data_IF_275908497969
#
_entry.id   IF_275908497969
#
_cell.length_a   1.000
_cell.length_b   1.000
_cell.length_c   1.000
_cell.angle_alpha   90.00
_cell.angle_beta   90.00
_cell.angle_gamma   90.00
#
_symmetry.space_group_name_H-M   'P 1'
#
loop_
_entity.id
_entity.type
_entity.pdbx_description
1 polymer ?
#
# COMPACT_ATOMS: atom_id res chain seq x y z
N UNK A 1 -7.17 -8.63 -4.58
CA UNK A 1 -6.25 -9.11 -3.33
C UNK A 1 -6.82 -8.56 -2.11
N UNK A 2 -7.10 -9.07 -0.57
CA UNK A 2 -7.93 -8.94 0.22
C UNK A 2 -7.27 -8.22 1.57
N UNK A 3 -5.81 -8.15 1.38
CA UNK A 3 -5.08 -7.27 2.18
C UNK A 3 -5.04 -6.09 1.71
N UNK A 4 -5.32 -5.29 0.40
CA UNK A 4 -4.71 -4.30 -0.16
C UNK A 4 -2.89 -4.02 -0.35
N UNK A 5 -2.24 -4.95 -0.26
CA UNK A 5 -0.64 -4.69 -0.10
C UNK A 5 -0.27 -5.26 -1.10
N UNK A 6 0.21 -4.10 -2.27
CA UNK A 6 1.13 -4.12 -3.58
C UNK A 6 2.79 -3.89 -2.94
N UNK A 7 3.56 -4.32 -3.66
CA UNK A 7 5.16 -4.03 -3.65
C UNK A 7 5.91 -4.21 -4.68
N UNK A 8 6.85 -3.43 -4.32
CA UNK A 8 7.91 -3.69 -5.44
C UNK A 8 9.38 -4.10 -5.37
N UNK A 9 9.84 -5.44 -6.08
CA UNK A 9 10.58 -6.00 -5.49
C UNK A 9 11.60 -5.89 -6.58
N UNK A 10 12.88 -6.36 -7.00
CA UNK A 10 14.03 -6.92 -7.83
C UNK A 10 14.32 -8.01 -7.72
N UNK A 11 13.83 -8.92 -8.45
CA UNK A 11 14.22 -10.13 -8.65
C UNK A 11 15.07 -10.48 -9.31
N UNK A 12 16.48 -9.87 -9.04
CA UNK A 12 18.06 -10.50 -9.28
C UNK A 12 18.52 -11.30 -7.55
N UNK A 13 19.25 -12.05 -7.84
CA UNK A 13 19.76 -12.63 -6.48
C UNK A 13 21.03 -13.19 -7.35
N UNK A 14 22.22 -12.81 -6.59
CA UNK A 14 23.78 -12.54 -7.06
C UNK A 14 23.63 -12.15 -8.55
N UNK A 15 23.21 -11.29 -8.69
CA UNK A 15 23.65 -11.02 -10.03
C UNK A 15 22.45 -11.41 -11.70
N UNK A 16 21.48 -12.64 -10.90
CA UNK A 16 20.99 -13.33 -11.80
C UNK A 16 19.44 -13.18 -11.68
N UNK A 17 19.01 -12.64 -12.73
CA UNK A 17 17.38 -12.53 -12.85
C UNK A 17 16.88 -13.87 -12.40
N UNK A 18 15.81 -13.81 -11.83
CA UNK A 18 14.80 -15.10 -11.01
C UNK A 18 13.32 -14.49 -11.44
N UNK A 19 12.38 -16.03 -11.49
CA UNK A 19 11.01 -15.65 -11.70
C UNK A 19 10.27 -15.85 -10.75
N UNK A 20 9.12 -15.49 -10.83
CA UNK A 20 8.59 -15.71 -9.29
C UNK A 20 6.86 -16.43 -9.88
N UNK A 21 6.05 -17.02 -9.61
CA UNK A 21 4.99 -17.25 -9.50
C UNK A 21 3.93 -17.69 -7.80
N UNK A 22 3.06 -17.01 -7.72
CA UNK A 22 2.08 -17.61 -6.62
C UNK A 22 2.61 -18.66 -6.56
N UNK A 23 2.63 -19.02 -5.15
CA UNK A 23 2.67 -20.63 -4.39
C UNK A 23 1.25 -20.85 -3.52
N UNK A 24 0.17 -19.77 -3.63
CA UNK A 24 -0.35 -19.74 -2.34
C UNK A 24 -0.73 -18.89 -1.29
N UNK A 25 -1.29 -19.38 -0.26
CA UNK A 25 -1.55 -18.11 0.65
C UNK A 25 -1.03 -18.52 1.90
N UNK A 26 -0.12 -17.85 2.83
CA UNK A 26 0.05 -18.54 4.54
C UNK A 26 -0.21 -17.08 4.97
N UNK A 27 -0.50 -16.82 6.05
CA UNK A 27 -0.74 -16.33 6.97
C UNK A 27 -1.88 -15.18 6.47
N UNK A 28 -2.52 -15.33 5.36
CA UNK A 28 -3.76 -14.79 4.47
C UNK A 28 -2.87 -13.55 3.33
N UNK A 29 -1.80 -13.85 3.34
CA UNK A 29 -0.57 -13.34 2.62
C UNK A 29 0.24 -13.86 1.46
N UNK A 30 -0.34 -13.30 0.77
CA UNK A 30 0.33 -14.29 -0.91
C UNK A 30 1.98 -14.71 -0.69
N UNK A 31 2.12 -15.69 -0.83
CA UNK A 31 3.61 -16.46 -1.12
C UNK A 31 3.75 -16.50 -2.61
N UNK A 32 5.01 -15.95 -2.77
CA UNK A 32 5.82 -15.91 -4.32
C UNK A 32 6.64 -17.63 -3.29
N UNK A 33 7.13 -17.85 -4.97
CA UNK A 33 7.64 -19.00 -5.37
C UNK A 33 8.74 -19.11 -6.30
N UNK A 34 10.30 -18.84 -6.04
CA UNK A 34 11.11 -18.66 -6.86
C UNK A 34 11.18 -19.88 -8.00
N UNK A 35 11.52 -19.59 -9.14
CA UNK A 35 10.65 -20.82 -10.21
C UNK A 35 12.56 -21.91 -10.52
N UNK A 36 13.30 -21.49 -10.19
CA UNK A 36 14.65 -21.68 -9.84
C UNK A 36 15.17 -22.54 -8.93
N UNK A 37 14.76 -22.17 -7.69
CA UNK A 37 15.62 -22.57 -6.42
C UNK A 37 14.04 -22.85 -5.90
N UNK A 38 12.83 -23.19 -6.25
CA UNK A 38 11.66 -23.53 -5.61
C UNK A 38 11.91 -22.90 -4.20
N UNK A 39 12.39 -22.23 -3.53
CA UNK A 39 12.25 -21.32 -2.53
C UNK A 39 11.42 -20.47 -2.20
N UNK A 40 10.65 -20.16 -1.24
CA UNK A 40 9.40 -19.24 -1.10
C UNK A 40 9.33 -18.41 -0.20
N UNK A 41 8.79 -17.21 -0.39
CA UNK A 41 9.39 -15.69 0.13
C UNK A 41 7.99 -14.98 0.00
N UNK A 42 8.02 -14.32 1.35
CA UNK A 42 7.25 -13.13 2.08
C UNK A 42 7.38 -12.26 0.91
N UNK A 43 5.77 -11.85 0.15
CA UNK A 43 5.33 -11.23 -0.82
C UNK A 43 5.49 -9.75 -0.44
N UNK A 44 5.53 -9.53 0.99
CA UNK A 44 5.43 -7.98 1.66
C UNK A 44 7.24 -7.70 1.68
N UNK A 45 7.65 -7.98 2.50
CA UNK A 45 8.80 -8.19 3.28
C UNK A 45 10.12 -8.34 1.84
N UNK A 46 9.56 -9.10 1.27
CA UNK A 46 10.57 -9.78 0.17
C UNK A 46 12.56 -10.35 0.60
N UNK A 47 11.25 -11.22 1.83
CA UNK A 47 12.56 -11.95 2.46
C UNK A 47 12.38 -13.82 2.16
N UNK A 48 12.96 -14.59 1.86
CA UNK A 48 13.16 -15.87 1.82
C UNK A 48 12.78 -16.57 3.23
N UNK A 49 11.75 -17.06 2.98
CA UNK A 49 10.94 -17.83 4.12
C UNK A 49 11.51 -19.17 4.47
N UNK A 50 11.62 -19.90 2.77
CA UNK A 50 11.77 -21.64 3.16
C UNK A 50 12.47 -21.70 1.97
N UNK A 51 13.63 -22.77 2.03
CA UNK A 51 14.19 -23.19 0.49
C UNK A 51 15.66 -22.79 0.76
N UNK A 52 16.30 -23.36 -0.77
CA UNK A 52 18.04 -23.29 -0.37
C UNK A 52 18.16 -21.52 -0.28
N UNK A 53 17.52 -20.56 -0.33
CA UNK A 53 17.96 -19.23 -0.43
C UNK A 53 17.25 -18.41 0.65
N UNK A 54 16.89 -19.36 1.99
CA UNK A 54 16.19 -18.75 3.04
C UNK A 54 17.13 -17.68 3.56
N UNK A 55 16.48 -16.73 3.71
CA UNK A 55 17.33 -16.00 4.82
C UNK A 55 18.09 -14.48 4.08
N UNK A 56 18.01 -14.92 2.88
CA UNK A 56 18.31 -13.62 1.59
C UNK A 56 17.20 -13.22 1.27
N UNK A 57 17.54 -11.48 0.35
CA UNK A 57 15.98 -10.71 0.44
C UNK A 57 16.14 -10.13 -0.82
N UNK A 58 15.02 -9.87 -1.31
CA UNK A 58 14.72 -9.05 -2.85
C UNK A 58 15.06 -7.74 -2.30
N UNK A 59 14.64 -7.62 -0.89
CA UNK A 59 14.83 -6.09 -0.27
C UNK A 59 13.44 -5.62 -1.23
N UNK A 60 12.91 -4.76 -0.62
CA UNK A 60 11.61 -3.74 -0.86
C UNK A 60 12.64 -3.01 -1.24
N UNK A 61 12.79 -2.79 -2.89
CA UNK A 61 13.84 -2.02 -3.23
C UNK A 61 12.76 -0.26 -3.36
N UNK A 62 11.37 -0.23 -3.03
CA UNK A 62 10.99 1.04 -3.22
C UNK A 62 9.62 0.90 -3.06
N UNK A 63 8.80 1.79 -2.76
CA UNK A 63 7.54 2.08 -3.04
C UNK A 63 6.34 1.46 -3.87
N UNK A 64 5.58 0.82 -3.46
CA UNK A 64 4.62 0.84 -4.81
C UNK A 64 3.39 2.04 -4.11
N UNK A 65 3.46 2.87 -4.81
CA UNK A 65 2.03 3.89 -4.24
C UNK A 65 1.01 4.09 -4.93
N UNK A 66 -0.11 3.99 -4.01
CA UNK A 66 -1.33 3.71 -4.44
C UNK A 66 -1.59 5.62 -4.61
N UNK A 67 -1.60 5.46 -6.29
CA UNK A 67 -1.79 6.77 -6.88
C UNK A 67 -2.92 6.93 -8.48
N UNK A 68 -3.22 7.69 -8.63
CA UNK A 68 -4.27 8.61 -9.97
C UNK A 68 -3.17 8.30 -10.92
N UNK A 69 -3.55 8.45 -11.92
CA UNK A 69 -2.91 8.88 -13.38
C UNK A 69 -2.60 10.29 -13.05
N UNK A 70 -3.00 11.52 -12.89
CA UNK A 70 -2.59 12.90 -12.26
C UNK A 70 -1.64 12.90 -11.67
N UNK A 71 -1.47 12.50 -10.26
CA UNK A 71 -0.11 12.12 -9.77
C UNK A 71 1.29 11.52 -10.56
N UNK A 72 0.87 10.47 -11.19
CA UNK A 72 1.70 9.86 -12.08
C UNK A 72 2.72 10.28 -12.79
N UNK A 73 1.60 11.01 -13.34
CA UNK A 73 1.80 12.45 -14.65
C UNK A 73 2.61 13.51 -14.28
N UNK A 74 2.41 13.85 -12.78
CA UNK A 74 3.41 15.26 -11.94
C UNK A 74 4.75 14.44 -11.50
N UNK A 75 4.62 13.48 -11.30
CA UNK A 75 6.22 12.65 -11.13
C UNK A 75 7.23 12.71 -11.94
N UNK A 76 6.37 12.01 -13.66
CA UNK A 76 7.16 11.78 -14.67
C UNK A 76 6.18 11.94 -15.94
N UNK A 77 6.14 13.34 -16.42
CA UNK A 77 5.26 13.65 -17.40
C UNK A 77 5.55 12.88 -18.72
N UNK A 78 6.63 12.33 -18.70
CA UNK A 78 7.00 11.19 -19.73
C UNK A 78 6.13 9.64 -20.19
N UNK A 79 5.99 9.83 -18.77
CA UNK A 79 4.87 8.22 -17.99
C UNK A 79 4.03 7.88 -19.50
N UNK A 80 4.62 6.98 -19.77
CA UNK A 80 3.05 6.17 -20.95
C UNK A 80 2.35 5.31 -20.07
N UNK A 81 0.90 5.62 -20.18
CA UNK A 81 -0.29 4.76 -20.03
C UNK A 81 -1.26 4.16 -20.41
N UNK A 82 -0.67 2.42 -20.22
CA UNK A 82 -1.54 1.84 -20.77
C UNK A 82 -2.75 1.37 -20.00
N UNK A 83 -3.67 1.41 -21.58
CA UNK A 83 -4.86 0.70 -20.62
C UNK A 83 -5.62 -0.64 -20.91
N UNK A 84 -5.91 -1.36 -20.42
CA UNK A 84 -5.90 -3.03 -20.74
C UNK A 84 -7.43 -2.55 -21.68
N UNK A 85 -7.69 -3.69 -22.45
CA UNK A 85 -9.05 -3.89 -22.84
C UNK A 85 -10.33 -4.58 -22.36
N UNK A 86 -9.87 -4.39 -21.06
CA UNK A 86 -11.29 -4.55 -19.81
C UNK A 86 -12.10 -4.04 -20.32
N UNK A 87 -13.34 -4.14 -20.07
CA UNK A 87 -14.85 -3.23 -20.17
C UNK A 87 -14.67 -2.31 -19.06
N UNK A 88 -14.75 -1.13 -19.28
CA UNK A 88 -14.69 0.49 -18.17
C UNK A 88 -15.67 1.62 -18.25
N UNK A 89 -15.92 2.27 -18.09
CA UNK A 89 -17.13 2.74 -17.65
C UNK A 89 -16.15 4.41 -18.27
N UNK A 90 -16.31 5.31 -19.05
CA UNK A 90 -16.43 6.58 -18.89
C UNK A 90 -16.78 7.90 -19.84
N UNK A 91 -16.94 8.84 -18.84
CA UNK A 91 -17.88 10.00 -19.51
C UNK A 91 -19.38 9.23 -20.10
N UNK A 92 -19.81 8.92 -19.22
CA UNK A 92 -21.60 7.76 -20.00
C UNK A 92 -20.97 6.40 -20.99
N UNK A 93 -19.53 6.24 -21.88
CA UNK A 93 -19.97 4.94 -21.98
C UNK A 93 -18.96 4.24 -21.88
N UNK A 94 -19.10 3.22 -22.62
CA UNK A 94 -18.48 2.01 -22.49
C UNK A 94 -17.11 2.03 -23.01
N UNK A 95 -15.89 1.47 -22.85
CA UNK A 95 -14.99 0.78 -23.59
C UNK A 95 -14.44 -0.48 -23.23
N UNK A 96 -13.74 -0.43 -23.88
CA UNK A 96 -12.87 -1.75 -23.59
C UNK A 96 -13.53 -3.31 -24.26
N UNK A 97 -12.99 -4.33 -24.83
CA UNK A 97 -13.75 -5.61 -25.12
C UNK A 97 -13.91 -6.60 -24.25
N UNK A 98 -13.05 -6.49 -23.28
CA UNK A 98 -12.24 -8.07 -22.60
C UNK A 98 -12.95 -7.99 -21.25
N UNK A 99 -13.99 -9.08 -21.06
CA UNK A 99 -14.92 -9.43 -19.89
C UNK A 99 -13.88 -10.37 -18.88
N UNK A 100 -14.01 -9.70 -17.47
CA UNK A 100 -13.43 -10.24 -16.52
C UNK A 100 -13.41 -11.76 -16.54
N UNK A 101 -12.86 -12.36 -15.70
CA UNK A 101 -13.04 -14.00 -15.35
C UNK A 101 -13.88 -13.71 -14.55
N UNK A 102 -14.81 -14.89 -14.42
CA UNK A 102 -15.62 -15.06 -13.26
C UNK A 102 -15.16 -15.89 -12.72
N UNK A 103 -13.97 -15.54 -12.15
CA UNK A 103 -13.73 -16.12 -10.66
C UNK A 103 -14.77 -15.97 -9.48
N UNK A 104 -14.59 -16.93 -8.57
CA UNK A 104 -16.22 -17.04 -7.30
C UNK A 104 -15.70 -16.23 -6.16
N UNK A 105 -14.86 -14.83 -6.56
CA UNK A 105 -14.79 -13.71 -5.37
C UNK A 105 -15.87 -12.38 -6.14
N UNK A 106 -17.17 -12.24 -5.74
CA UNK A 106 -18.41 -11.39 -5.77
C UNK A 106 -17.98 -10.80 -7.00
N UNK A 107 -17.74 -10.55 -8.27
CA UNK A 107 -17.56 -9.07 -8.99
C UNK A 107 -19.07 -9.42 -9.75
N UNK A 108 -19.90 -8.84 -9.05
CA UNK A 108 -21.40 -8.49 -9.54
C UNK A 108 -21.86 -7.15 -10.03
N UNK A 109 -20.79 -7.27 -10.71
CA UNK A 109 -20.22 -5.60 -12.18
C UNK A 109 -21.35 -6.16 -13.45
N UNK A 110 -22.52 -6.47 -13.26
CA UNK A 110 -23.37 -6.04 -14.39
C UNK A 110 -24.73 -5.98 -14.04
N UNK A 111 -25.13 -4.96 -13.33
CA UNK A 111 -26.76 -4.59 -12.87
C UNK A 111 -26.63 -3.78 -11.98
N UNK A 112 -27.68 -2.75 -11.53
CA UNK A 112 -27.86 -1.73 -10.93
C UNK A 112 -27.73 -2.73 -9.32
N UNK A 113 -27.17 -1.91 -8.56
CA UNK A 113 -26.93 -2.33 -6.85
C UNK A 113 -27.38 -3.13 -7.00
N UNK A 114 -27.73 -4.21 -6.97
CA UNK A 114 -28.82 -5.15 -5.73
C UNK A 114 -28.36 -6.03 -4.33
N UNK A 115 -28.02 -5.11 -3.46
CA UNK A 115 -27.40 -5.11 -2.25
C UNK A 115 -25.93 -5.14 -1.94
N UNK A 116 -25.62 -3.96 -1.34
CA UNK A 116 -24.69 -3.11 -0.71
C UNK A 116 -24.15 -4.49 0.37
N UNK A 117 -23.19 -5.48 -0.15
CA UNK A 117 -22.65 -5.71 1.16
C UNK A 117 -21.38 -4.77 1.60
N UNK A 118 -21.33 -4.84 2.88
CA UNK A 118 -19.85 -3.56 3.36
C UNK A 118 -19.30 -3.42 2.66
N UNK A 119 -19.14 -1.91 2.12
CA UNK A 119 -17.82 -1.02 1.56
C UNK A 119 -16.76 -1.74 1.95
N UNK A 120 -15.58 -1.27 0.76
CA UNK A 120 -14.67 -1.64 0.57
C UNK A 120 -13.67 -0.83 2.32
N UNK A 121 -14.28 -0.73 2.78
CA UNK A 121 -13.73 0.31 4.34
C UNK A 121 -14.34 -0.15 5.36
N UNK A 122 -15.35 -1.20 5.10
CA UNK A 122 -15.64 -1.74 6.37
C UNK A 122 -14.68 -2.22 7.15
N UNK A 123 -14.42 -1.66 8.33
CA UNK A 123 -13.70 -2.82 9.34
C UNK A 123 -13.35 -4.32 9.41
N UNK A 124 -15.38 -4.80 9.62
CA UNK A 124 -15.66 -5.23 9.66
C UNK A 124 -15.81 -6.32 8.64
N UNK A 125 -15.71 -6.44 7.82
CA UNK A 125 -16.20 -7.27 6.52
C UNK A 125 -15.54 -8.08 6.60
N UNK A 126 -16.40 -9.76 6.39
CA UNK A 126 -16.39 -10.78 6.54
C UNK A 126 -15.78 -11.51 5.31
N UNK A 127 -14.64 -12.33 5.17
CA UNK A 127 -13.71 -12.80 4.20
C UNK A 127 -14.06 -14.14 4.36
N UNK A 128 -13.99 -14.39 2.85
CA UNK A 128 -14.46 -15.84 2.22
C UNK A 128 -13.71 -17.05 3.36
N UNK A 129 -14.74 -18.25 4.07
CA UNK A 129 -14.67 -19.22 4.49
C UNK A 129 -13.48 -20.39 4.14
N UNK A 130 -12.90 -19.98 2.44
CA UNK A 130 -11.77 -20.88 1.83
C UNK A 130 -10.46 -19.20 2.30
N UNK A 131 -10.65 -18.65 3.03
CA UNK A 131 -9.79 -17.36 3.16
C UNK A 131 -9.22 -17.85 4.56
N UNK A 132 -10.35 -17.91 5.15
CA UNK A 132 -9.88 -17.51 7.05
C UNK A 132 -8.98 -19.18 7.46
N UNK A 133 -8.97 -19.86 6.92
CA UNK A 133 -8.29 -21.25 7.45
C UNK A 133 -7.19 -20.64 7.37
N UNK A 134 -6.30 -19.69 6.57
CA UNK A 134 -5.02 -19.51 5.75
C UNK A 134 -4.67 -18.10 7.19
N UNK A 135 -5.23 -17.98 7.59
CA UNK A 135 -4.84 -16.83 8.95
C UNK A 135 -4.07 -17.55 9.72
N UNK A 136 -3.08 -16.77 10.27
CA UNK A 136 -2.19 -16.90 10.97
C UNK A 136 -3.10 -16.39 12.50
N UNK A 137 -2.30 -16.33 13.48
CA UNK A 137 -2.42 -16.26 15.16
C UNK A 137 -2.99 -13.91 15.06
N UNK A 138 -4.08 -13.75 14.84
CA UNK A 138 -4.13 -12.36 14.50
C UNK A 138 -3.78 -11.93 15.43
N UNK A 139 -3.99 -10.85 15.53
CA UNK A 139 -3.61 -9.32 16.83
C UNK A 139 -5.15 -8.59 16.55
N UNK A 140 -5.03 -9.01 18.19
CA UNK A 140 -6.72 -8.69 18.21
C UNK A 140 -6.98 -7.07 18.86
N UNK A 141 -5.97 -6.48 18.52
CA UNK A 141 -5.93 -5.03 19.25
C UNK A 141 -6.52 -3.99 18.12
N UNK A 142 -6.74 -4.36 16.54
CA UNK A 142 -8.01 -3.62 15.91
C UNK A 142 -8.39 -4.87 15.23
N UNK A 143 -9.83 -4.41 14.61
CA UNK A 143 -10.50 -5.38 13.81
C UNK A 143 -9.74 -5.80 12.53
N UNK A 144 -9.58 -6.85 11.91
CA UNK A 144 -8.75 -7.16 10.84
C UNK A 144 -8.71 -6.80 9.50
N UNK A 145 -10.26 -6.42 9.06
CA UNK A 145 -10.13 -5.38 7.98
C UNK A 145 -9.45 -3.79 8.09
N UNK A 146 -9.26 -3.56 9.43
CA UNK A 146 -8.94 -2.32 9.80
C UNK A 146 -8.38 -1.76 8.48
N UNK A 147 -8.33 -0.53 7.92
CA UNK A 147 -7.40 -0.24 6.87
C UNK A 147 -6.38 1.42 7.41
N UNK A 148 -5.33 1.16 7.12
CA UNK A 148 -4.14 2.19 7.03
C UNK A 148 -3.01 2.20 6.87
N UNK A 149 -2.35 2.91 7.36
CA UNK A 149 -0.94 2.73 6.49
C UNK A 149 0.28 2.37 7.39
N UNK A 150 0.74 1.14 6.75
CA UNK A 150 1.74 0.28 7.52
C UNK A 150 3.12 1.02 7.21
N UNK A 151 3.99 1.82 8.28
CA UNK A 151 5.72 2.06 8.25
C UNK A 151 6.25 0.88 8.80
N UNK A 152 7.23 0.96 7.70
CA UNK A 152 8.90 -0.05 8.31
C UNK A 152 9.97 0.51 8.03
N UNK A 153 11.16 0.62 8.95
CA UNK A 153 12.50 0.84 9.38
C UNK A 153 12.97 -0.22 9.34
N UNK A 154 14.53 -0.35 9.59
CA UNK A 154 15.64 -1.32 10.53
C UNK A 154 15.11 -1.39 12.38
N UNK A 155 14.60 -0.84 12.47
CA UNK A 155 14.33 -0.40 13.84
C UNK A 155 12.87 -0.06 14.39
N UNK A 156 11.79 0.45 13.50
CA UNK A 156 10.22 0.69 13.91
C UNK A 156 9.59 -0.24 12.88
N UNK A 157 8.30 -0.51 13.28
CA UNK A 157 7.44 -1.04 12.65
C UNK A 157 5.99 -0.57 12.65
N UNK A 158 5.36 0.68 12.43
CA UNK A 158 4.37 1.08 13.19
C UNK A 158 3.26 1.13 11.83
N UNK A 159 1.51 1.24 12.56
CA UNK A 159 0.49 1.15 11.95
C UNK A 159 0.06 2.36 11.93
N UNK A 160 -0.76 2.99 11.20
CA UNK A 160 -1.29 4.51 11.11
C UNK A 160 -2.88 4.19 11.07
N UNK A 161 -3.53 4.01 11.45
CA UNK A 161 -5.53 3.38 11.23
C UNK A 161 -5.41 4.88 10.75
N UNK A 162 -6.33 4.58 9.20
CA UNK A 162 -6.99 5.45 8.82
C UNK A 162 -8.05 6.53 9.65
N UNK A 163 -8.66 6.14 10.51
CA UNK A 163 -9.66 6.79 11.97
C UNK A 163 -8.53 7.91 12.47
N UNK A 164 -7.47 7.30 12.71
CA UNK A 164 -6.10 8.02 13.52
C UNK A 164 -5.43 9.21 12.81
N UNK A 165 -5.63 9.18 11.52
CA UNK A 165 -4.79 10.18 10.49
C UNK A 165 -5.57 11.13 10.51
N UNK A 166 -7.07 10.96 10.15
CA UNK A 166 -8.73 11.59 10.10
C UNK A 166 -8.63 12.54 11.16
N UNK A 167 -8.59 11.62 12.60
CA UNK A 167 -8.45 12.67 13.84
C UNK A 167 -7.44 13.30 14.15
N UNK A 168 -6.46 13.10 13.29
CA UNK A 168 -5.33 14.19 13.31
C UNK A 168 -5.27 15.24 12.16
N UNK A 169 -6.26 15.46 11.96
CA UNK A 169 -6.44 16.83 10.64
C UNK A 169 -6.09 16.24 9.51
N UNK A 170 -6.02 14.93 8.68
CA UNK A 170 -5.19 14.61 8.13
C UNK A 170 -3.92 14.60 7.34
N UNK A 171 -3.26 15.71 7.96
CA UNK A 171 -1.75 15.45 7.79
C UNK A 171 -1.22 16.09 8.99
N UNK A 172 0.03 15.64 9.81
CA UNK A 172 0.73 15.82 10.37
C UNK A 172 2.05 15.05 10.70
N UNK A 173 3.26 15.42 11.09
CA UNK A 173 4.24 15.26 11.95
C UNK A 173 4.15 14.34 12.46
N UNK A 174 4.79 13.25 12.23
CA UNK A 174 5.46 12.28 13.89
C UNK A 174 7.22 12.14 13.22
N UNK A 175 7.74 11.15 14.42
CA UNK A 175 8.52 10.90 14.80
C UNK A 175 9.05 9.33 14.13
N UNK A 176 9.54 8.68 12.98
CA UNK A 176 10.00 7.01 13.02
C UNK A 176 11.20 6.48 12.78
N UNK A 177 12.15 6.10 13.44
CA UNK A 177 13.16 5.52 13.33
C UNK A 177 14.36 7.28 13.08
N UNK A 178 14.02 8.34 14.24
CA UNK A 178 14.59 9.34 14.83
C UNK A 178 14.63 10.19 13.41
N UNK A 179 14.24 9.85 12.42
CA UNK A 179 13.71 10.71 11.14
C UNK A 179 12.06 11.23 11.12
N UNK A 180 11.90 12.78 11.39
CA UNK A 180 10.55 13.35 10.96
C UNK A 180 10.17 12.80 9.40
N UNK A 181 8.30 12.48 9.84
CA UNK A 181 8.37 12.14 8.56
C UNK A 181 6.42 12.75 8.82
N UNK A 182 6.24 12.86 7.64
CA UNK A 182 4.98 13.66 7.41
C UNK A 182 3.77 12.49 6.96
N UNK A 183 3.35 12.33 8.04
CA UNK A 183 2.02 11.09 7.06
C UNK A 183 0.83 12.29 6.89
N UNK A 184 0.22 11.97 5.92
CA UNK A 184 -0.98 12.31 5.08
C UNK A 184 -1.83 11.55 4.74
N UNK A 185 -2.98 12.03 4.40
CA UNK A 185 -4.33 11.46 3.13
C UNK A 185 -4.11 12.11 1.88
N UNK A 186 -3.36 11.81 0.91
CA UNK A 186 -3.53 12.16 -0.51
C UNK A 186 -4.86 13.04 -0.67
N UNK A 187 -4.91 14.30 -1.27
CA UNK A 187 -6.58 14.82 -1.68
C UNK A 187 -6.54 14.03 -2.63
N UNK A 188 -5.88 13.91 -3.81
CA UNK A 188 -6.11 13.47 -5.33
C UNK A 188 -6.48 11.82 -4.81
N UNK A 189 -5.84 11.27 -3.94
CA UNK A 189 -6.03 9.71 -4.40
C UNK A 189 -7.35 9.05 -2.93
N UNK A 190 -7.24 9.62 -1.80
CA UNK A 190 -7.88 9.67 -0.13
C UNK A 190 -6.84 8.32 -0.13
N UNK A 191 -5.65 7.87 -0.37
CA UNK A 191 -4.95 7.33 0.19
C UNK A 191 -3.81 7.69 1.11
N UNK A 192 -3.47 6.76 2.31
CA UNK A 192 -2.81 7.50 3.32
C UNK A 192 -1.32 7.48 2.64
N UNK A 193 -0.57 8.05 2.84
CA UNK A 193 1.44 8.42 2.81
C UNK A 193 2.18 9.02 3.72
N UNK A 194 3.21 8.63 3.22
CA UNK A 194 4.49 8.91 4.17
C UNK A 194 5.59 9.76 3.47
N UNK A 195 6.13 10.69 4.00
CA UNK A 195 7.05 11.40 3.09
C UNK A 195 8.38 11.38 4.26
N UNK A 196 9.45 11.85 4.42
CA UNK A 196 10.80 12.01 5.43
C UNK A 196 11.19 13.48 4.73
N UNK A 197 10.27 14.52 6.36
CA UNK A 197 10.57 16.18 6.06
C UNK A 197 11.41 16.78 6.94
N UNK A 198 12.07 17.57 7.02
CA UNK A 198 12.63 18.88 7.85
C UNK A 198 11.64 19.30 8.94
N UNK A 199 10.39 19.39 8.37
CA UNK A 199 9.23 20.54 8.74
C UNK A 199 9.22 19.94 9.87
N UNK A 200 8.15 20.76 11.37
CA UNK A 200 7.93 20.35 12.30
C UNK A 200 6.64 20.30 12.46
N UNK A 201 5.82 20.99 11.52
CA UNK A 201 4.45 20.72 10.98
C UNK A 201 4.03 20.61 10.08
N UNK A 202 2.72 20.26 10.04
CA UNK A 202 1.95 20.26 8.53
C UNK A 202 0.37 20.51 8.72
N UNK A 203 -0.35 21.11 7.37
CA UNK A 203 -1.61 20.88 7.62
C UNK A 203 -2.03 20.48 6.38
N UNK A 204 -3.38 20.41 6.04
CA UNK A 204 -4.01 20.03 4.69
C UNK A 204 -4.63 20.97 4.75
N UNK A 205 -4.78 21.88 3.56
CA UNK A 205 -5.36 23.00 3.19
C UNK A 205 -5.89 22.86 1.23
N UNK A 206 -6.92 22.68 1.51
CA UNK A 206 -7.35 22.19 0.00
C UNK A 206 -7.19 21.10 -0.62
N UNK A 207 -6.37 21.03 -1.82
CA UNK A 207 -5.81 20.04 -2.52
C UNK A 207 -3.83 19.97 -2.39
N UNK A 208 -3.86 20.41 -1.07
CA UNK A 208 -1.95 20.53 -1.02
C UNK A 208 -1.81 20.31 0.75
N UNK A 209 -1.09 19.46 1.04
CA UNK A 209 -0.38 19.87 2.30
C UNK A 209 0.87 20.67 2.70
N UNK A 210 0.51 21.79 3.49
CA UNK A 210 1.23 23.03 3.97
C UNK A 210 2.38 22.63 4.95
N UNK A 211 3.33 22.86 4.50
CA UNK A 211 4.92 22.66 5.80
C UNK A 211 4.78 24.07 6.32
N UNK A 212 5.47 23.95 7.67
CA UNK A 212 5.79 25.26 8.27
C UNK A 212 6.88 25.84 7.84
N UNK A 213 7.61 25.48 7.02
CA UNK A 213 9.36 25.86 6.38
C UNK A 213 9.31 26.36 5.41
N UNK A 214 7.40 26.31 4.51
CA UNK A 214 7.22 26.98 3.68
C UNK A 214 7.29 26.17 2.21
N UNK A 215 7.49 24.64 2.30
CA UNK A 215 7.21 23.80 1.66
C UNK A 215 6.14 23.39 1.43
N UNK A 216 5.53 22.57 0.23
CA UNK A 216 4.23 22.02 -0.02
C UNK A 216 4.44 20.76 -0.55
N UNK A 217 3.44 19.64 -0.33
CA UNK A 217 2.72 18.60 -0.72
C UNK A 217 1.61 18.90 -1.47
N UNK A 218 1.85 18.09 -2.57
CA UNK A 218 0.82 18.26 -3.54
C UNK A 218 1.52 17.11 -4.74
N UNK A 219 -0.35 16.35 -4.91
CA UNK A 219 -0.02 15.27 -5.98
C UNK A 219 0.98 14.48 -5.66
N UNK A 220 1.38 14.00 -4.16
CA UNK A 220 2.33 13.36 -3.61
C UNK A 220 4.10 13.65 -4.13
N UNK A 221 3.93 14.84 -4.93
CA UNK A 221 5.43 15.87 -4.77
C UNK A 221 5.73 16.66 -4.20
N UNK A 222 7.12 16.62 -3.21
CA UNK A 222 7.08 17.87 -2.43
C UNK A 222 7.72 18.97 -3.47
N UNK A 223 7.46 19.97 -3.18
CA UNK A 223 7.73 21.43 -3.87
C UNK A 223 8.15 21.96 -2.46
N UNK A 224 9.37 22.85 -2.89
CA UNK A 224 10.41 23.45 -2.16
C UNK A 224 9.52 25.68 -2.21
N UNK A 225 9.82 25.88 -1.41
CA UNK A 225 9.28 27.33 -1.36
C UNK A 225 9.30 27.98 -2.53
N UNK A 226 9.78 27.75 -3.25
CA UNK A 226 10.36 28.80 -4.30
C UNK A 226 9.28 27.80 -5.63
N UNK A 227 8.31 26.71 -5.45
CA UNK A 227 7.70 25.80 -5.85
C UNK A 227 8.23 24.69 -7.12
N UNK A 228 9.46 24.77 -7.02
CA UNK A 228 10.42 23.42 -8.20
C UNK A 228 10.26 22.54 -6.92
N UNK A 229 10.28 21.14 -7.57
CA UNK A 229 9.53 20.00 -7.32
C UNK A 229 11.35 19.48 -6.41
N UNK A 230 10.98 19.14 -5.48
CA UNK A 230 12.23 18.41 -4.86
C UNK A 230 12.09 16.34 -4.86
N UNK A 231 13.39 16.11 -4.65
CA UNK A 231 13.50 14.56 -4.46
C UNK A 231 13.28 14.66 -2.87
N UNK A 232 12.63 13.94 -2.47
CA UNK A 232 12.30 13.52 -1.12
C UNK A 232 12.38 11.71 -0.94
N UNK A 233 13.14 11.46 0.18
CA UNK A 233 13.04 10.31 0.74
C UNK A 233 11.95 9.53 0.91
N UNK A 234 11.28 8.51 0.62
CA UNK A 234 10.22 7.75 1.44
C UNK A 234 10.52 6.60 2.50
N UNK A 235 9.40 6.54 3.86
CA UNK A 235 9.87 5.25 4.84
C UNK A 235 9.31 4.27 3.71
N UNK A 236 10.31 2.93 3.75
CA UNK A 236 8.98 2.01 3.14
C UNK A 236 7.76 1.74 3.91
N UNK A 237 6.82 1.97 3.09
CA UNK A 237 5.40 2.27 3.51
C UNK A 237 4.20 1.27 2.82
N UNK A 238 3.00 0.81 2.75
CA UNK A 238 2.43 0.12 2.46
C UNK A 238 1.06 0.14 3.01
N UNK A 239 -0.07 0.94 2.03
CA UNK A 239 -1.57 0.74 2.58
C UNK A 239 -1.85 0.03 2.16
N UNK A 240 -2.61 -0.61 3.16
CA UNK A 240 -2.60 -2.14 3.63
C UNK A 240 -3.96 -2.43 4.74
N UNK A 241 -4.23 -3.61 4.83
CA UNK A 241 -5.30 -4.07 5.92
C UNK A 241 -4.79 -4.39 7.52
N UNK A 242 -5.05 -4.19 8.45
CA UNK A 242 -4.47 -4.41 9.93
C UNK A 242 -4.25 -5.78 9.97
N UNK A 243 -4.50 -6.53 9.39
CA UNK A 243 -4.27 -8.45 9.08
C UNK A 243 -2.80 -8.18 8.44
N UNK A 244 -2.88 -8.09 7.51
CA UNK A 244 -1.85 -7.75 6.61
C UNK A 244 -0.29 -7.69 6.93
N UNK A 245 -0.70 -6.16 7.77
CA UNK A 245 0.17 -5.75 8.44
C UNK A 245 1.06 -6.51 9.71
N UNK A 246 -0.14 -6.35 10.46
CA UNK A 246 0.29 -7.23 11.75
C UNK A 246 1.01 -8.75 11.95
N UNK A 247 0.77 -9.77 10.71
CA UNK A 247 1.07 -10.99 10.54
C UNK A 247 2.51 -10.96 9.88
N UNK A 248 2.75 -9.53 8.98
CA UNK A 248 4.04 -9.16 8.77
C UNK A 248 5.07 -9.24 9.55
N UNK A 249 4.57 -7.99 10.33
CA UNK A 249 5.25 -7.92 11.42
C UNK A 249 4.45 -7.45 13.00
N UNK A 250 4.76 -8.54 13.39
CA UNK A 250 4.27 -9.01 15.00
C UNK A 250 4.93 -7.71 15.76
N UNK A 251 4.14 -7.70 16.75
CA UNK A 251 4.25 -6.80 17.77
C UNK A 251 4.72 -4.85 17.44
N UNK A 252 4.40 -4.76 16.47
CA UNK A 252 4.40 -3.75 15.47
C UNK A 252 3.47 -2.34 16.55
N UNK A 253 3.61 -1.20 16.63
CA UNK A 253 3.18 -0.01 17.08
C UNK A 253 2.02 0.30 16.79
N UNK A 254 1.39 0.72 17.19
CA UNK A 254 -0.64 1.31 16.54
C UNK A 254 0.29 2.79 16.38
N UNK A 255 -0.31 3.50 15.54
CA UNK A 255 -0.32 5.08 16.07
C UNK A 255 -1.01 5.49 17.10
N UNK A 256 -1.42 6.01 17.74
CA UNK A 256 -2.05 6.64 18.81
C UNK A 256 -2.79 5.55 20.32
N UNK A 257 -1.92 4.60 20.25
CA UNK A 257 -2.45 3.25 21.47
C UNK A 257 -0.81 2.98 21.74
#
# INVERSE_FOLDING_TARGET
>A
MVCNSGTRLVPTIDGKMHHFTNAGLYDALFVMQDTETKTLWNHITGEALYGPLAGRTLGPIGNLLQMNVKQALAIDPSIEVAISDRTYFAGGRQFGSASGFRGSGADRGTGPARGAGPGPDNPNAALSELFVPTLGKEDPRRPRMDMGLGLWSGTTRRYYPMERIRERGEAFIDEVGGKKVLIYIEPESGTPAALFVSSKTAKLQGNEVRLDNGAVVRSGMLLGRNGKSQSVERPQQIFTRWYGFALTFPESEIFGQ
#
